data_IF_657221108713
#
_entry.id   IF_657221108713
#
_cell.length_a   1.000
_cell.length_b   1.000
_cell.length_c   1.000
_cell.angle_alpha   90.00
_cell.angle_beta   90.00
_cell.angle_gamma   90.00
#
_symmetry.space_group_name_H-M   'P 1'
#
loop_
_entity.id
_entity.type
_entity.pdbx_description
1 polymer ?
#
# COMPACT_ATOMS: atom_id res chain seq x y z
N UNK A 1 51.88 11.78 51.18
CA UNK A 1 50.91 10.79 50.64
C UNK A 1 50.20 10.09 51.47
N UNK A 2 50.49 9.57 52.25
CA UNK A 2 49.20 8.43 52.73
C UNK A 2 47.68 9.22 53.28
N UNK A 3 47.99 10.03 54.29
CA UNK A 3 46.73 10.83 54.36
C UNK A 3 45.81 11.58 53.52
N UNK A 4 46.48 12.03 52.09
CA UNK A 4 45.63 12.41 51.24
C UNK A 4 45.25 11.18 51.01
N UNK A 5 45.59 10.41 50.27
CA UNK A 5 45.32 8.66 49.91
C UNK A 5 44.39 8.28 50.71
N UNK A 6 44.17 7.98 51.90
CA UNK A 6 43.61 7.75 53.40
C UNK A 6 41.70 8.23 52.99
N UNK A 7 42.20 9.71 52.67
CA UNK A 7 40.76 10.76 52.91
C UNK A 7 40.19 10.58 51.69
N UNK A 8 41.03 10.25 50.12
CA UNK A 8 40.42 9.52 48.70
C UNK A 8 39.46 8.41 49.44
N UNK A 9 40.02 7.57 49.26
CA UNK A 9 39.53 6.11 49.91
C UNK A 9 38.25 6.54 50.57
N UNK A 10 38.32 7.22 51.98
CA UNK A 10 36.75 7.50 52.81
C UNK A 10 36.25 8.06 51.67
N UNK A 11 36.23 9.06 51.07
CA UNK A 11 35.40 9.68 50.03
C UNK A 11 34.72 9.36 48.53
N UNK A 12 35.24 7.72 48.81
CA UNK A 12 35.21 7.43 47.60
C UNK A 12 34.48 5.96 47.98
N UNK A 13 34.59 5.75 49.28
CA UNK A 13 33.53 4.42 49.54
C UNK A 13 32.26 5.32 50.43
N UNK A 14 32.18 6.26 50.84
CA UNK A 14 31.04 7.36 51.32
C UNK A 14 30.11 7.46 50.26
N UNK A 15 30.85 7.60 48.83
CA UNK A 15 30.19 8.34 47.55
C UNK A 15 29.64 6.69 46.92
N UNK A 16 30.34 5.66 47.48
CA UNK A 16 29.96 4.36 47.02
C UNK A 16 28.30 3.85 47.78
N UNK A 17 28.87 4.28 49.25
CA UNK A 17 27.44 3.65 50.10
C UNK A 17 26.34 4.90 49.99
N UNK A 18 26.48 5.95 49.33
CA UNK A 18 25.50 6.60 49.25
C UNK A 18 24.62 6.55 48.12
N UNK A 19 24.98 6.28 46.97
CA UNK A 19 25.15 5.67 45.66
C UNK A 19 24.17 4.50 45.89
N UNK A 20 24.45 3.89 46.78
CA UNK A 20 24.02 2.38 46.98
C UNK A 20 22.79 2.85 47.65
N UNK A 21 22.49 3.28 48.61
CA UNK A 21 21.59 4.16 49.35
C UNK A 21 20.36 4.75 48.50
N UNK A 22 20.43 5.31 47.51
CA UNK A 22 20.13 6.29 46.40
C UNK A 22 19.24 5.22 45.04
N UNK A 23 20.24 4.39 45.29
CA UNK A 23 20.21 3.03 43.98
C UNK A 23 18.65 2.36 44.79
N UNK A 24 18.74 1.89 46.18
CA UNK A 24 17.91 1.36 47.07
C UNK A 24 16.69 1.84 47.15
N UNK A 25 16.72 3.05 47.44
CA UNK A 25 15.36 3.68 47.98
C UNK A 25 14.47 4.10 46.72
N UNK A 26 15.42 4.24 45.53
CA UNK A 26 14.91 4.26 43.84
C UNK A 26 14.09 2.93 44.04
N UNK A 27 15.10 1.83 43.92
CA UNK A 27 14.67 0.73 43.91
C UNK A 27 13.42 0.33 45.13
N UNK A 28 13.46 0.04 46.07
CA UNK A 28 11.79 -0.03 46.66
C UNK A 28 10.94 1.33 47.17
N UNK A 29 11.20 2.27 46.45
CA UNK A 29 10.04 2.83 46.06
C UNK A 29 9.18 2.81 45.04
N UNK A 30 9.40 1.45 44.39
CA UNK A 30 9.07 1.17 42.74
C UNK A 30 9.35 1.84 41.73
N UNK A 31 11.13 2.22 41.38
CA UNK A 31 11.30 3.52 40.76
C UNK A 31 10.73 3.15 39.13
N UNK A 32 11.36 1.69 39.35
CA UNK A 32 11.57 1.04 37.87
C UNK A 32 10.07 0.44 37.74
N UNK A 33 9.40 0.29 38.59
CA UNK A 33 8.16 -0.19 37.83
C UNK A 33 6.96 0.55 38.01
N UNK A 34 7.33 1.98 38.23
CA UNK A 34 6.04 3.46 37.63
C UNK A 34 7.29 4.04 36.18
N UNK A 35 8.31 4.06 36.08
CA UNK A 35 8.88 3.94 34.96
C UNK A 35 8.13 2.96 33.59
N UNK A 36 8.31 1.96 34.36
CA UNK A 36 7.22 0.85 33.15
C UNK A 36 6.20 1.12 33.22
N UNK A 37 5.27 1.49 34.08
CA UNK A 37 3.75 2.21 34.31
C UNK A 37 3.60 2.87 33.60
N UNK A 38 3.99 4.42 33.51
CA UNK A 38 4.45 5.66 32.64
C UNK A 38 4.80 5.25 31.51
N UNK A 39 5.57 4.27 30.77
CA UNK A 39 6.00 3.83 29.50
C UNK A 39 4.97 3.27 28.69
N UNK A 40 4.14 2.75 29.72
CA UNK A 40 3.35 1.18 28.65
C UNK A 40 2.12 1.97 28.25
N UNK A 41 2.18 1.29 26.71
CA UNK A 41 0.52 1.66 26.16
C UNK A 41 -0.09 1.41 26.59
N UNK A 42 -1.06 1.67 26.30
CA UNK A 42 -2.62 1.21 26.91
C UNK A 42 -3.47 0.88 25.63
N UNK A 43 -4.16 -0.12 25.36
CA UNK A 43 -5.29 -0.68 24.53
C UNK A 43 -6.95 0.42 24.72
N UNK A 44 -6.89 1.06 23.85
CA UNK A 44 -8.13 1.95 23.57
C UNK A 44 -9.19 1.56 23.09
N UNK A 45 -10.29 1.49 23.34
CA UNK A 45 -11.29 0.32 22.26
C UNK A 45 -12.67 2.07 22.09
N UNK A 46 -12.93 2.14 21.23
CA UNK A 46 -14.42 3.41 21.44
C UNK A 46 -15.22 2.04 20.38
N UNK A 47 -17.07 2.21 20.75
CA UNK A 47 -17.36 1.66 20.14
C UNK A 47 -18.51 2.90 19.82
N UNK A 48 -19.09 3.00 18.69
CA UNK A 48 -20.17 4.13 17.70
C UNK A 48 -21.09 3.05 17.23
N UNK A 49 -22.50 3.95 17.42
CA UNK A 49 -23.56 2.93 17.19
C UNK A 49 -24.01 3.85 15.41
N UNK A 50 -23.63 4.76 14.93
CA UNK A 50 -23.45 5.37 13.45
C UNK A 50 -22.75 5.72 13.14
N UNK A 51 -21.89 5.27 12.10
CA UNK A 51 -20.99 6.01 11.20
C UNK A 51 -21.22 6.07 9.78
N UNK A 52 -20.89 7.18 8.97
CA UNK A 52 -21.31 7.18 7.30
C UNK A 52 -19.64 7.71 6.86
N UNK A 53 -18.91 8.52 7.85
CA UNK A 53 -17.47 8.25 7.18
C UNK A 53 -16.58 7.93 7.59
N UNK A 54 -15.66 7.23 7.48
CA UNK A 54 -14.08 7.39 8.38
C UNK A 54 -13.34 8.39 7.62
N UNK A 55 -12.32 8.89 8.03
CA UNK A 55 -11.07 9.85 7.76
C UNK A 55 -10.21 9.84 8.27
N UNK A 56 -9.53 9.29 7.79
CA UNK A 56 -7.41 9.14 8.41
C UNK A 56 -6.87 10.10 7.59
N UNK A 57 -6.30 11.24 8.59
CA UNK A 57 -5.91 12.69 8.55
C UNK A 57 -4.40 12.08 9.31
N UNK A 58 -3.47 11.42 8.03
CA UNK A 58 -1.96 11.13 8.06
C UNK A 58 -1.69 10.56 9.76
N UNK A 59 -2.08 9.52 9.46
CA UNK A 59 -1.13 8.24 10.33
C UNK A 59 -0.22 7.59 10.33
N UNK A 60 1.35 7.38 10.95
CA UNK A 60 2.31 6.82 10.79
C UNK A 60 1.98 4.88 11.07
N UNK A 61 0.71 4.81 11.07
CA UNK A 61 0.45 3.28 11.49
C UNK A 61 -0.32 2.57 9.91
N UNK A 62 -0.83 1.24 10.04
CA UNK A 62 -1.24 0.22 9.43
C UNK A 62 -2.83 0.56 10.25
N UNK A 63 -3.91 0.89 8.94
CA UNK A 63 -4.89 0.76 9.23
C UNK A 63 -5.55 -0.30 8.46
N UNK A 64 -6.00 -0.84 9.42
CA UNK A 64 -7.16 -2.27 9.56
C UNK A 64 -8.35 -1.88 9.58
N UNK A 65 -9.66 -2.13 8.36
CA UNK A 65 -10.34 -1.94 8.71
C UNK A 65 -11.40 -3.14 7.97
N UNK A 66 -12.40 -3.87 8.79
CA UNK A 66 -13.21 -5.02 8.70
C UNK A 66 -14.22 -5.29 9.30
N UNK A 67 -14.97 -6.35 9.11
CA UNK A 67 -16.53 -6.55 9.09
C UNK A 67 -16.72 -6.67 10.69
N UNK A 68 -17.39 -5.96 11.61
CA UNK A 68 -17.33 -6.27 13.15
C UNK A 68 -18.25 -7.63 13.06
N UNK A 69 -17.97 -8.23 14.53
CA UNK A 69 -19.20 -9.24 14.84
C UNK A 69 -20.31 -8.97 15.36
N UNK A 70 -20.43 -7.47 15.64
CA UNK A 70 -21.91 -7.43 16.12
C UNK A 70 -22.38 -6.07 15.40
N UNK A 71 -23.51 -5.27 15.37
CA UNK A 71 -24.47 -3.91 15.18
C UNK A 71 -23.59 -2.81 14.94
N UNK A 72 -22.45 -2.82 15.99
CA UNK A 72 -21.76 -1.58 16.40
C UNK A 72 -20.11 -1.43 15.12
N UNK A 73 -19.78 0.09 15.41
CA UNK A 73 -18.56 0.23 14.88
C UNK A 73 -17.87 0.14 16.02
N UNK A 74 -16.56 -0.80 15.78
CA UNK A 74 -15.66 -0.31 16.66
C UNK A 74 -14.26 -0.13 16.43
N UNK A 75 -13.36 1.05 17.17
CA UNK A 75 -12.31 1.64 17.11
C UNK A 75 -11.25 0.46 18.01
N UNK A 76 -10.32 0.02 17.56
CA UNK A 76 -9.06 -0.22 18.75
C UNK A 76 -7.62 0.22 18.42
N UNK A 77 -7.19 0.22 19.12
CA UNK A 77 -5.46 1.39 18.78
C UNK A 77 -4.89 1.46 19.78
N UNK A 78 -3.72 2.01 19.63
CA UNK A 78 -2.58 1.67 21.22
C UNK A 78 -2.84 2.85 21.34
N UNK A 79 -2.97 3.97 22.59
CA UNK A 79 -2.73 5.16 23.31
C UNK A 79 -0.93 5.47 23.67
N UNK A 80 -0.53 6.21 22.91
CA UNK A 80 1.11 5.99 22.96
C UNK A 80 1.33 7.43 23.90
N UNK A 81 0.81 7.89 24.36
CA UNK A 81 1.11 9.68 24.92
C UNK A 81 2.66 9.65 25.67
N UNK A 82 3.20 8.37 25.65
CA UNK A 82 4.03 8.25 26.99
C UNK A 82 4.70 7.45 26.23
N UNK A 83 4.98 6.92 25.11
CA UNK A 83 5.82 6.13 24.32
C UNK A 83 6.29 6.83 23.34
N UNK A 84 7.51 5.94 22.59
CA UNK A 84 8.18 6.98 21.20
C UNK A 84 7.74 6.40 20.21
N UNK A 85 6.02 5.65 20.38
CA UNK A 85 5.38 5.82 18.80
C UNK A 85 4.21 6.98 18.91
N UNK A 86 4.14 7.20 17.83
CA UNK A 86 3.24 8.83 17.52
C UNK A 86 1.73 8.04 18.35
N UNK A 87 1.27 9.21 19.48
CA UNK A 87 0.17 9.08 19.92
C UNK A 87 -0.81 9.68 18.58
N UNK A 88 -2.40 8.84 18.79
CA UNK A 88 -3.20 9.13 17.74
C UNK A 88 -4.43 9.64 18.77
N UNK A 89 -5.34 10.81 18.14
CA UNK A 89 -6.30 11.43 18.72
C UNK A 89 -7.45 10.91 17.76
N UNK A 90 -8.46 10.51 18.04
CA UNK A 90 -10.07 10.06 17.44
C UNK A 90 -10.84 11.21 18.33
N UNK A 91 -11.48 11.73 17.20
CA UNK A 91 -12.80 12.36 17.60
C UNK A 91 -13.78 12.10 16.72
N UNK A 92 -15.37 11.73 16.90
CA UNK A 92 -16.47 11.79 16.19
C UNK A 92 -17.21 13.39 16.12
N UNK A 93 -17.74 13.12 14.84
CA UNK A 93 -18.12 14.40 14.82
C UNK A 93 -20.09 14.21 13.92
N UNK A 94 -20.77 14.08 14.43
CA UNK A 94 -22.29 13.85 12.95
C UNK A 94 -22.07 12.93 12.02
N UNK A 95 -21.63 11.99 13.05
CA UNK A 95 -21.00 10.63 12.20
C UNK A 95 -19.99 10.54 11.25
N UNK A 96 -19.02 11.54 11.67
CA UNK A 96 -17.96 11.53 10.58
C UNK A 96 -16.60 11.00 12.03
N UNK A 97 -16.16 9.72 11.83
CA UNK A 97 -14.75 9.62 13.17
C UNK A 97 -13.47 9.67 11.88
N UNK A 98 -12.69 10.45 12.94
CA UNK A 98 -11.97 11.31 12.28
C UNK A 98 -10.38 10.84 13.60
N UNK A 99 -9.21 10.50 12.44
CA UNK A 99 -8.35 9.69 13.44
C UNK A 99 -7.10 10.46 12.61
N UNK A 100 -6.44 11.16 13.51
CA UNK A 100 -5.24 11.85 13.46
C UNK A 100 -4.03 11.66 13.91
N UNK A 101 -2.47 11.72 13.37
CA UNK A 101 -1.94 11.59 14.58
C UNK A 101 -1.56 13.36 15.91
N UNK A 102 -0.76 12.98 16.72
CA UNK A 102 -0.87 13.66 17.67
C UNK A 102 1.19 14.02 17.63
N UNK A 103 1.11 15.46 18.52
CA UNK A 103 2.58 15.49 18.37
C UNK A 103 3.00 14.77 20.23
N UNK A 104 3.93 13.85 19.57
CA UNK A 104 4.69 13.23 20.83
C UNK A 104 4.83 14.45 21.55
N UNK A 105 4.61 14.28 22.93
CA UNK A 105 4.94 14.62 24.46
C UNK A 105 5.43 13.82 25.22
N UNK A 106 7.10 14.08 25.85
CA UNK A 106 7.40 12.71 26.75
C UNK A 106 7.14 13.11 28.15
N UNK A 107 6.05 12.40 28.63
CA UNK A 107 6.23 12.33 30.41
C UNK A 107 7.46 12.65 31.50
N UNK A 108 8.66 11.69 30.72
CA UNK A 108 10.02 11.63 31.19
C UNK A 108 11.02 10.88 29.69
N UNK A 109 12.00 12.40 29.88
CA UNK A 109 13.00 12.45 29.04
C UNK A 109 14.30 12.17 29.30
N UNK A 110 14.95 11.81 28.41
CA UNK A 110 16.48 11.08 28.50
C UNK A 110 16.41 9.76 28.69
N UNK A 111 17.67 9.43 29.19
CA UNK A 111 18.28 7.39 29.59
C UNK A 111 16.81 6.76 29.82
N UNK A 112 15.81 7.37 31.41
CA UNK A 112 15.00 7.01 31.46
C UNK A 112 13.93 6.67 30.58
N UNK A 113 13.61 7.47 30.13
CA UNK A 113 12.41 7.21 28.97
C UNK A 113 12.68 5.55 27.98
N UNK A 114 14.29 5.84 27.57
CA UNK A 114 14.37 4.45 26.59
C UNK A 114 14.78 3.04 27.59
N UNK A 115 14.56 3.38 29.01
CA UNK A 115 14.77 2.61 29.79
C UNK A 115 13.29 1.84 30.25
N UNK A 116 12.23 2.91 30.73
CA UNK A 116 10.99 2.62 30.88
C UNK A 116 10.47 2.02 29.35
N UNK A 117 10.90 2.61 28.76
CA UNK A 117 9.89 1.89 27.45
C UNK A 117 10.35 0.62 27.21
N UNK A 118 11.48 0.01 26.96
CA UNK A 118 12.06 -1.11 26.87
C UNK A 118 11.39 -1.88 27.84
N UNK A 119 11.63 -1.82 29.54
CA UNK A 119 10.43 -2.54 30.23
C UNK A 119 8.51 -2.94 30.00
N UNK A 120 8.44 -1.37 29.36
CA UNK A 120 7.27 -1.99 29.36
C UNK A 120 6.77 -2.20 27.62
N UNK A 121 7.40 -2.99 27.29
CA UNK A 121 7.19 -3.61 25.97
C UNK A 121 6.18 -4.59 26.48
N UNK A 122 4.85 -4.54 26.70
CA UNK A 122 3.58 -4.83 26.79
C UNK A 122 3.61 -5.81 24.78
N UNK A 123 2.34 -6.84 25.12
CA UNK A 123 2.06 -7.54 23.80
C UNK A 123 0.77 -6.65 22.99
N UNK A 124 1.05 -5.12 23.34
CA UNK A 124 -0.15 -4.78 22.14
C UNK A 124 0.55 -4.39 21.32
N UNK A 125 -0.23 -3.99 19.84
CA UNK A 125 0.22 -3.69 18.82
C UNK A 125 0.35 -2.05 18.95
N UNK A 126 1.07 -1.16 18.90
CA UNK A 126 1.52 0.13 19.07
C UNK A 126 1.25 0.33 17.44
N UNK A 127 1.11 -0.36 15.92
CA UNK A 127 1.83 0.18 15.21
C UNK A 127 0.52 0.41 14.04
N UNK A 128 -0.58 -0.32 14.64
CA UNK A 128 -2.11 -0.43 13.91
C UNK A 128 -3.19 0.04 14.92
N UNK A 129 -4.25 0.49 14.12
CA UNK A 129 -5.19 0.90 13.65
C UNK A 129 -6.36 0.02 13.50
N UNK A 130 -7.59 -0.70 14.16
CA UNK A 130 -8.36 -1.63 13.46
C UNK A 130 -9.52 -0.84 13.94
N UNK A 131 -10.69 -0.74 12.61
CA UNK A 131 -11.78 0.18 12.53
C UNK A 131 -12.61 -1.12 12.06
N UNK A 132 -13.43 -1.87 13.14
CA UNK A 132 -14.29 -2.88 12.99
C UNK A 132 -15.86 -1.67 12.18
N UNK A 133 -16.18 -2.23 11.24
CA UNK A 133 -17.49 -2.04 10.37
C UNK A 133 -18.83 -2.89 10.78
N UNK A 134 -19.86 -2.35 11.08
CA UNK A 134 -20.92 -3.57 11.10
C UNK A 134 -21.29 -4.66 10.27
N UNK A 135 -21.72 -5.43 10.37
CA UNK A 135 -21.91 -6.95 9.18
C UNK A 135 -23.18 -5.90 8.65
N UNK A 136 -22.79 -5.70 7.07
CA UNK A 136 -24.36 -5.80 6.41
C UNK A 136 -23.96 -4.13 5.93
N UNK A 137 -23.48 -3.29 6.53
CA UNK A 137 -23.43 -2.04 6.53
C UNK A 137 -22.68 -1.72 5.55
N UNK A 138 -23.19 -0.52 4.79
CA UNK A 138 -22.02 -0.07 3.87
C UNK A 138 -21.98 1.67 4.37
N UNK A 139 -20.38 1.26 4.20
CA UNK A 139 -19.82 2.58 4.89
C UNK A 139 -19.96 3.78 3.57
N UNK A 140 -20.25 4.48 3.73
CA UNK A 140 -21.05 5.77 2.77
C UNK A 140 -19.80 6.73 2.13
N UNK A 141 -18.38 6.82 2.85
CA UNK A 141 -17.13 7.81 3.07
C UNK A 141 -16.33 6.83 3.08
N UNK A 142 -15.08 6.67 2.60
CA UNK A 142 -13.66 6.32 3.43
C UNK A 142 -12.44 7.46 2.83
N UNK A 143 -12.32 8.03 3.16
CA UNK A 143 -11.25 8.99 3.13
C UNK A 143 -9.77 8.80 4.17
N UNK A 144 -8.56 8.52 2.97
CA UNK A 144 -7.38 8.32 3.60
C UNK A 144 -5.92 8.80 3.52
N UNK A 145 -4.92 9.49 3.64
CA UNK A 145 -3.77 9.36 3.74
C UNK A 145 -2.85 8.89 4.35
N UNK A 146 -1.84 7.90 4.02
CA UNK A 146 -1.15 7.32 4.54
C UNK A 146 0.03 6.76 3.74
N UNK A 147 1.34 7.00 5.08
CA UNK A 147 2.74 7.00 4.07
C UNK A 147 2.42 5.30 3.88
N UNK A 148 2.62 4.53 2.65
CA UNK A 148 3.54 3.12 2.39
C UNK A 148 5.10 3.50 2.53
N UNK A 149 5.56 2.96 3.97
CA UNK A 149 6.86 2.58 4.40
C UNK A 149 7.15 0.96 3.99
N UNK A 150 8.56 0.68 4.01
CA UNK A 150 8.66 -0.76 3.29
C UNK A 150 7.80 -2.16 4.63
N UNK A 151 7.79 -1.59 5.98
CA UNK A 151 7.46 -2.25 6.71
C UNK A 151 6.25 -1.65 7.37
N UNK A 152 5.69 -0.75 7.33
CA UNK A 152 4.43 -0.07 8.05
C UNK A 152 3.33 1.19 7.54
N UNK A 153 2.55 1.17 7.38
CA UNK A 153 1.58 2.06 6.77
C UNK A 153 0.86 1.59 5.63
N UNK A 154 -0.17 1.60 5.34
CA UNK A 154 -1.10 1.23 4.40
C UNK A 154 -2.71 0.63 4.69
N UNK A 155 -3.74 0.79 4.06
CA UNK A 155 -4.98 0.57 4.20
C UNK A 155 -5.26 -1.43 3.98
N UNK A 156 -5.51 -2.36 4.83
CA UNK A 156 -6.04 -3.08 4.47
C UNK A 156 -7.43 -3.29 4.92
N UNK A 157 -8.45 -3.24 4.18
CA UNK A 157 -9.98 -3.66 4.26
C UNK A 157 -10.29 -4.76 3.64
N UNK A 158 -11.53 -5.32 4.48
CA UNK A 158 -11.83 -7.04 4.35
C UNK A 158 -13.38 -6.77 4.51
N UNK A 159 -13.72 -7.60 3.91
CA UNK A 159 -15.56 -8.08 3.94
C UNK A 159 -16.09 -7.03 4.04
N UNK A 160 -16.26 -6.03 3.88
CA UNK A 160 -16.90 -4.50 3.64
C UNK A 160 -17.66 -3.91 2.42
N UNK A 161 -18.40 -3.08 2.38
CA UNK A 161 -19.20 -2.05 1.38
C UNK A 161 -18.26 -0.96 1.45
N UNK A 162 -18.64 -0.06 0.94
CA UNK A 162 -17.84 1.41 0.47
C UNK A 162 -18.57 1.52 -0.38
N UNK A 163 -18.88 2.90 -0.34
CA UNK A 163 -19.87 3.29 -1.68
C UNK A 163 -18.85 4.37 -2.48
N UNK A 164 -18.02 4.74 -1.75
CA UNK A 164 -17.03 6.38 -2.37
C UNK A 164 -15.79 5.76 -1.31
N UNK A 165 -14.54 5.35 -1.82
CA UNK A 165 -13.28 5.21 -1.29
C UNK A 165 -12.31 6.16 -1.88
N UNK A 166 -11.67 7.43 -1.34
CA UNK A 166 -10.68 8.08 -1.68
C UNK A 166 -9.04 8.34 -0.72
N UNK A 167 -8.32 7.09 -1.25
CA UNK A 167 -7.03 6.66 -0.38
C UNK A 167 -6.01 6.81 -0.97
N UNK A 168 -4.87 7.14 -0.50
CA UNK A 168 -3.50 7.30 -0.62
C UNK A 168 -2.57 6.46 0.22
N UNK A 169 -1.35 5.68 -0.62
CA UNK A 169 -0.85 4.77 0.18
C UNK A 169 -0.74 3.56 -0.09
N UNK A 170 -0.78 2.49 0.55
CA UNK A 170 0.20 1.35 0.10
C UNK A 170 -1.78 0.87 0.21
N UNK A 171 -2.65 -0.02 -0.78
CA UNK A 171 -4.05 -0.44 -0.28
C UNK A 171 -3.63 -2.11 -0.71
N UNK A 172 -4.53 -3.19 0.21
CA UNK A 172 -4.49 -4.08 0.34
C UNK A 172 -6.15 -4.78 0.63
N UNK A 173 -7.31 -5.06 -0.68
CA UNK A 173 -8.64 -5.45 -0.46
C UNK A 173 -8.91 -6.41 -0.32
N UNK A 174 -9.35 -7.46 0.31
CA UNK A 174 -9.99 -8.64 0.68
C UNK A 174 -11.43 -8.82 0.60
N UNK A 175 -12.41 -9.58 -0.44
CA UNK A 175 -14.10 -9.54 -0.59
C UNK A 175 -14.12 -8.19 -0.11
N UNK A 176 -14.09 -6.95 -0.55
CA UNK A 176 -14.51 -5.73 -0.62
C UNK A 176 -15.40 -5.58 -1.95
N UNK A 177 -16.37 -4.62 -1.25
CA UNK A 177 -17.18 -4.00 -2.24
C UNK A 177 -16.80 -2.00 -2.60
N UNK A 178 -16.20 -1.57 -3.14
CA UNK A 178 -15.97 -0.06 -3.89
C UNK A 178 -17.16 0.22 -4.93
N UNK A 179 -17.88 1.24 -4.96
CA UNK A 179 -19.02 1.64 -5.49
C UNK A 179 -18.22 2.94 -6.84
N UNK A 180 -17.60 3.56 -5.90
CA UNK A 180 -16.45 4.67 -6.15
C UNK A 180 -15.10 5.06 -5.88
N UNK A 181 -14.52 6.00 -6.68
CA UNK A 181 -13.75 6.68 -5.85
C UNK A 181 -11.86 6.53 -6.56
N UNK A 182 -11.33 7.39 -5.48
CA UNK A 182 -10.04 7.32 -6.10
C UNK A 182 -8.49 6.83 -5.26
N UNK A 183 -7.87 6.34 -5.60
CA UNK A 183 -6.92 5.56 -5.13
C UNK A 183 -5.48 5.96 -5.95
N UNK A 184 -4.65 6.62 -4.83
CA UNK A 184 -3.43 7.00 -5.24
C UNK A 184 -2.05 6.05 -4.61
N UNK A 185 -1.88 4.88 -5.15
CA UNK A 185 -0.64 4.22 -4.69
C UNK A 185 0.83 3.50 -4.55
N UNK A 186 1.53 3.48 -4.26
CA UNK A 186 2.22 2.85 -4.44
C UNK A 186 2.62 0.66 -4.56
N UNK A 187 1.22 0.38 -3.86
CA UNK A 187 0.73 -0.89 -4.17
C UNK A 187 -0.10 -0.91 -4.39
N UNK A 188 -1.23 -1.82 -4.66
CA UNK A 188 -2.31 -1.74 -5.00
C UNK A 188 -2.73 -3.71 -5.10
N UNK A 189 -3.05 -3.90 -4.21
CA UNK A 189 -3.62 -5.42 -4.43
C UNK A 189 -5.30 -5.05 -3.84
N UNK A 190 -5.90 -6.67 -4.75
CA UNK A 190 -7.39 -6.76 -4.60
C UNK A 190 -7.50 -8.15 -4.91
N UNK A 191 -8.58 -8.94 -4.44
CA UNK A 191 -9.05 -10.36 -4.02
C UNK A 191 -10.18 -10.46 -3.57
N UNK A 192 -11.05 -10.89 -4.68
CA UNK A 192 -12.25 -11.18 -4.52
C UNK A 192 -12.93 -10.23 -3.92
N UNK A 193 -12.63 -9.07 -5.12
CA UNK A 193 -12.99 -7.75 -4.61
C UNK A 193 -13.93 -7.58 -5.85
N UNK A 194 -14.75 -6.36 -6.21
CA UNK A 194 -15.76 -5.65 -6.86
C UNK A 194 -15.31 -4.20 -7.08
N UNK A 195 -15.24 -3.87 -7.71
CA UNK A 195 -14.21 -2.08 -7.94
C UNK A 195 -15.56 -1.67 -9.06
N UNK A 196 -16.11 -0.27 -8.62
CA UNK A 196 -16.48 -0.12 -9.77
C UNK A 196 -16.40 1.65 -10.01
N UNK A 197 -16.11 2.44 -11.18
CA UNK A 197 -16.41 3.75 -11.29
C UNK A 197 -15.28 4.56 -10.60
N UNK A 198 -14.08 3.32 -10.60
CA UNK A 198 -13.06 3.81 -9.78
C UNK A 198 -11.42 4.07 -10.89
N UNK A 199 -10.79 5.07 -10.21
CA UNK A 199 -9.66 5.92 -10.96
C UNK A 199 -8.49 5.08 -9.76
N UNK A 200 -8.20 4.47 -10.29
CA UNK A 200 -6.24 3.92 -9.58
C UNK A 200 -5.14 4.53 -10.45
N UNK A 201 -4.45 5.06 -9.50
CA UNK A 201 -3.28 5.84 -10.16
C UNK A 201 -2.20 5.58 -9.38
N UNK A 202 -1.14 4.71 -10.14
CA UNK A 202 0.23 4.31 -9.48
C UNK A 202 1.44 5.16 -9.67
N UNK A 203 2.33 5.32 -8.89
CA UNK A 203 3.65 6.07 -9.36
C UNK A 203 4.71 4.83 -9.33
N UNK A 204 4.48 4.06 -11.00
CA UNK A 204 5.70 3.41 -11.40
C UNK A 204 5.54 2.19 -10.34
N UNK A 205 4.58 1.73 -9.81
CA UNK A 205 4.22 0.29 -9.12
C UNK A 205 3.55 -0.47 -9.29
N UNK A 206 3.09 -1.52 -8.20
CA UNK A 206 2.39 -3.12 -9.01
C UNK A 206 1.26 -3.09 -8.09
N UNK A 207 0.54 -3.86 -8.99
CA UNK A 207 -0.62 -4.06 -9.04
C UNK A 207 -1.05 -5.80 -9.22
N UNK A 208 -1.93 -6.45 -8.28
CA UNK A 208 -2.40 -7.65 -8.23
C UNK A 208 -3.57 -7.57 -7.81
N UNK A 209 -4.70 -8.31 -8.87
CA UNK A 209 -5.64 -8.53 -8.78
C UNK A 209 -5.99 -10.18 -8.71
N UNK A 210 -6.99 -10.61 -8.32
CA UNK A 210 -7.12 -11.81 -8.08
C UNK A 210 -8.70 -12.28 -7.88
N UNK A 211 -9.36 -13.19 -9.00
CA UNK A 211 -10.63 -12.90 -8.67
C UNK A 211 -11.58 -11.84 -8.52
N UNK A 212 -10.92 -10.59 -8.85
CA UNK A 212 -12.07 -9.65 -8.82
C UNK A 212 -12.33 -8.89 -9.75
N UNK A 213 -14.04 -8.25 -9.62
CA UNK A 213 -14.70 -7.68 -10.75
C UNK A 213 -14.31 -6.35 -11.08
N UNK A 214 -14.01 -5.81 -12.36
CA UNK A 214 -14.03 -4.17 -12.48
C UNK A 214 -15.02 -3.53 -13.20
N UNK A 215 -16.08 -2.71 -13.14
CA UNK A 215 -16.38 -2.06 -13.81
C UNK A 215 -16.14 -0.50 -14.30
N UNK A 216 -16.07 -0.04 -15.21
CA UNK A 216 -15.07 1.15 -15.82
C UNK A 216 -13.89 1.76 -14.58
N UNK A 217 -13.45 0.72 -14.49
CA UNK A 217 -12.08 0.98 -14.10
C UNK A 217 -11.06 1.36 -14.65
N UNK A 218 -10.50 2.70 -14.20
CA UNK A 218 -9.00 3.24 -14.57
C UNK A 218 -7.69 2.88 -14.04
N UNK A 219 -6.84 2.22 -14.55
CA UNK A 219 -5.31 1.81 -13.84
C UNK A 219 -4.32 2.52 -14.28
N UNK A 220 -3.59 3.39 -13.98
CA UNK A 220 -2.74 3.79 -14.77
C UNK A 220 -0.85 4.17 -14.36
N UNK A 221 -0.46 3.94 -14.69
CA UNK A 221 1.32 4.75 -13.88
C UNK A 221 1.52 3.17 -13.48
N UNK A 222 1.27 1.93 -14.08
CA UNK A 222 1.88 1.13 -13.15
C UNK A 222 3.31 0.09 -14.22
N UNK A 223 4.19 0.00 -13.17
CA UNK A 223 5.43 -0.97 -13.51
C UNK A 223 4.68 -2.19 -13.85
N UNK A 224 4.01 -2.69 -13.19
CA UNK A 224 3.79 -4.33 -13.37
C UNK A 224 2.37 -4.22 -12.76
N UNK A 225 1.71 -4.92 -13.84
CA UNK A 225 0.21 -5.32 -13.33
C UNK A 225 -0.13 -6.75 -13.93
N UNK A 226 -0.62 -7.33 -12.19
CA UNK A 226 -0.77 -9.48 -12.59
C UNK A 226 -2.40 -9.14 -12.03
N UNK A 227 -3.18 -10.29 -13.31
CA UNK A 227 -4.48 -9.94 -13.17
C UNK A 227 -4.55 -11.49 -13.40
N UNK A 228 -5.40 -12.00 -12.51
CA UNK A 228 -5.96 -13.75 -12.56
C UNK A 228 -7.13 -13.54 -12.62
N UNK A 229 -8.02 -14.56 -13.23
CA UNK A 229 -9.50 -14.58 -13.28
C UNK A 229 -10.12 -13.42 -13.18
N UNK A 230 -9.66 -12.07 -13.64
CA UNK A 230 -10.25 -11.03 -13.60
C UNK A 230 -11.68 -10.53 -14.20
N UNK A 231 -12.49 -10.26 -13.71
CA UNK A 231 -14.17 -9.99 -14.32
C UNK A 231 -14.03 -8.59 -14.86
N UNK A 232 -14.41 -8.37 -16.38
CA UNK A 232 -15.28 -7.21 -16.63
C UNK A 232 -15.89 -6.77 -17.25
N UNK A 233 -16.30 -5.66 -16.37
CA UNK A 233 -17.69 -5.19 -17.12
C UNK A 233 -17.46 -3.15 -17.15
N UNK A 234 -18.38 -3.28 -17.80
CA UNK A 234 -18.56 -1.77 -18.52
C UNK A 234 -17.37 -1.44 -19.11
N UNK A 235 -16.62 0.01 -19.46
CA UNK A 235 -15.18 0.31 -19.92
C UNK A 235 -14.25 0.51 -19.11
N UNK A 236 -13.22 -0.45 -19.42
CA UNK A 236 -11.96 -0.43 -18.37
C UNK A 236 -10.74 -0.32 -18.88
N UNK A 237 -9.95 0.79 -18.25
CA UNK A 237 -8.95 1.25 -19.39
C UNK A 237 -7.77 0.77 -18.36
N UNK A 238 -6.71 0.50 -18.64
CA UNK A 238 -5.16 0.53 -18.24
C UNK A 238 -4.36 1.20 -18.97
N UNK A 239 -3.71 1.94 -18.77
CA UNK A 239 -2.11 2.50 -18.99
C UNK A 239 -0.97 2.21 -18.19
N UNK A 240 0.01 1.42 -18.61
CA UNK A 240 1.50 1.28 -18.23
C UNK A 240 1.94 2.71 -17.92
N UNK A 241 3.16 2.37 -17.06
CA UNK A 241 4.07 3.65 -16.95
C UNK A 241 4.69 3.77 -18.45
N UNK A 242 5.28 4.96 -18.96
CA UNK A 242 6.11 5.06 -20.27
C UNK A 242 7.03 5.17 -19.91
N UNK A 243 7.95 5.33 -18.64
CA UNK A 243 9.33 5.89 -17.53
C UNK A 243 9.75 4.82 -18.32
N UNK A 244 9.79 3.70 -17.95
CA UNK A 244 10.33 1.41 -17.90
C UNK A 244 9.66 1.18 -18.42
N UNK A 245 10.40 -0.03 -19.10
CA UNK A 245 9.53 -1.33 -19.53
C UNK A 245 8.63 -1.81 -18.28
N UNK A 246 7.44 -2.14 -18.57
CA UNK A 246 6.10 -2.60 -18.33
C UNK A 246 5.85 -3.44 -18.16
N UNK A 247 5.29 -4.09 -17.18
CA UNK A 247 4.57 -5.44 -17.77
C UNK A 247 3.40 -5.85 -17.24
N UNK A 248 2.49 -6.12 -17.99
CA UNK A 248 1.35 -6.33 -18.01
C UNK A 248 0.39 -8.22 -18.12
N UNK A 249 0.27 -8.91 -17.06
CA UNK A 249 -0.09 -10.23 -17.35
C UNK A 249 -1.69 -10.00 -16.77
N UNK A 250 -2.27 -10.22 -17.79
CA UNK A 250 -3.90 -10.52 -18.41
C UNK A 250 -4.38 -11.78 -18.46
N UNK A 251 -5.07 -12.59 -17.60
CA UNK A 251 -5.92 -13.18 -16.93
C UNK A 251 -7.38 -12.54 -16.94
N UNK A 252 -8.17 -13.18 -17.43
CA UNK A 252 -9.69 -12.56 -17.39
C UNK A 252 -10.37 -14.07 -17.20
N UNK A 253 -11.92 -13.98 -17.02
CA UNK A 253 -12.76 -15.23 -16.78
C UNK A 253 -13.42 -15.34 -17.96
N UNK A 254 -13.18 -16.22 -18.05
CA UNK A 254 -13.89 -17.02 -19.61
C UNK A 254 -15.36 -16.63 -20.10
N UNK A 255 -16.17 -16.20 -19.08
CA UNK A 255 -17.21 -15.17 -19.10
C UNK A 255 -16.78 -13.91 -19.92
N UNK A 256 -15.51 -13.10 -19.31
CA UNK A 256 -15.46 -11.94 -19.57
C UNK A 256 -14.80 -12.30 -21.15
N UNK A 257 -13.79 -13.16 -21.25
CA UNK A 257 -13.24 -13.45 -22.64
C UNK A 257 -14.46 -13.30 -23.86
N UNK A 258 -15.78 -14.01 -23.86
CA UNK A 258 -16.58 -14.38 -24.52
C UNK A 258 -17.56 -12.91 -24.88
N UNK A 259 -17.55 -12.26 -23.85
CA UNK A 259 -18.45 -11.08 -23.62
C UNK A 259 -17.98 -9.90 -23.27
N UNK A 260 -16.65 -9.63 -23.59
CA UNK A 260 -15.86 -8.54 -23.58
C UNK A 260 -15.16 -7.67 -24.98
N UNK A 261 -15.54 -6.45 -25.66
CA UNK A 261 -14.27 -6.20 -25.94
C UNK A 261 -13.10 -5.89 -25.82
N UNK A 262 -11.30 -6.10 -26.51
CA UNK A 262 -10.59 -5.90 -26.33
C UNK A 262 -9.55 -5.12 -27.02
N UNK A 263 -8.93 -4.11 -27.15
CA UNK A 263 -8.29 -3.58 -27.71
C UNK A 263 -7.19 -3.25 -26.70
N UNK A 264 -5.86 -3.91 -27.60
CA UNK A 264 -4.40 -3.73 -26.58
C UNK A 264 -3.62 -3.06 -27.80
N UNK A 265 -2.66 -2.07 -27.32
CA UNK A 265 -1.94 -1.50 -28.01
C UNK A 265 -0.65 -1.13 -27.34
N UNK A 266 0.39 -1.41 -28.33
CA UNK A 266 1.84 -1.34 -27.83
C UNK A 266 2.79 -0.76 -28.68
N UNK A 267 3.01 0.56 -28.40
CA UNK A 267 4.14 1.10 -29.49
C UNK A 267 4.94 1.01 -29.31
N UNK A 268 6.02 0.42 -30.18
CA UNK A 268 7.80 0.14 -29.75
C UNK A 268 7.95 1.74 -30.26
N UNK A 269 8.73 1.92 -29.50
CA UNK A 269 9.90 3.65 -29.11
C UNK A 269 11.12 2.83 -29.17
N UNK A 270 11.94 2.83 -30.29
CA UNK A 270 13.58 2.11 -29.87
C UNK A 270 14.10 3.48 -29.26
N UNK A 271 13.70 4.84 -29.48
CA UNK A 271 14.24 5.56 -28.85
C UNK A 271 13.95 6.01 -27.40
N UNK A 272 12.87 5.62 -27.05
CA UNK A 272 12.55 5.97 -25.34
C UNK A 272 13.50 4.83 -24.58
N UNK A 273 13.66 3.48 -25.60
CA UNK A 273 13.91 2.00 -25.03
C UNK A 273 15.59 2.25 -25.36
N UNK A 274 15.78 2.63 -26.09
CA UNK A 274 17.64 3.23 -25.83
C UNK A 274 18.05 4.12 -24.49
N UNK A 275 16.91 5.23 -24.68
CA UNK A 275 17.19 6.38 -23.72
C UNK A 275 17.27 5.65 -21.85
N UNK A 276 16.36 4.83 -22.31
CA UNK A 276 16.19 3.91 -20.31
C UNK A 276 16.88 3.26 -20.33
N UNK A 277 18.02 2.52 -21.25
CA UNK A 277 19.05 1.68 -21.03
C UNK A 277 20.28 2.77 -20.85
N UNK A 278 20.23 4.08 -20.30
CA UNK A 278 21.30 5.07 -20.45
C UNK A 278 22.30 5.27 -21.73
N UNK A 279 21.78 4.83 -22.85
CA UNK A 279 22.76 5.23 -23.95
C UNK A 279 21.91 6.77 -24.68
N UNK A 280 23.21 7.48 -24.99
CA UNK A 280 22.88 8.65 -25.82
C UNK A 280 23.38 8.60 -27.52
N UNK A 281 22.54 9.08 -28.50
CA UNK A 281 22.74 9.19 -29.54
C UNK A 281 22.77 10.35 -30.06
N UNK A 282 23.46 10.88 -30.89
CA UNK A 282 23.54 12.02 -31.69
C UNK A 282 22.57 12.45 -32.74
N UNK A 283 22.74 11.25 -33.51
CA UNK A 283 21.59 11.47 -34.72
C UNK A 283 20.58 9.93 -34.70
N UNK A 284 19.31 9.84 -35.94
CA UNK A 284 18.61 8.96 -35.85
C UNK A 284 18.92 7.49 -36.94
N UNK A 285 20.53 7.61 -37.88
CA UNK A 285 21.02 6.75 -38.51
C UNK A 285 21.39 5.75 -36.98
N UNK A 286 22.52 6.64 -35.99
CA UNK A 286 23.27 5.75 -34.89
C UNK A 286 22.47 4.65 -34.75
N UNK A 287 20.94 5.04 -33.80
CA UNK A 287 19.79 4.40 -33.56
C UNK A 287 19.70 3.02 -33.89
N UNK A 288 19.56 2.95 -35.01
CA UNK A 288 19.29 1.96 -36.26
C UNK A 288 20.82 0.97 -36.13
N UNK A 289 21.70 1.36 -36.04
CA UNK A 289 22.76 0.42 -35.71
C UNK A 289 22.98 -0.08 -34.41
N UNK A 290 23.05 0.95 -33.66
CA UNK A 290 23.15 1.00 -32.27
C UNK A 290 22.29 -0.55 -31.61
N UNK A 291 20.59 -0.48 -32.14
CA UNK A 291 19.88 -1.18 -31.68
C UNK A 291 20.28 -2.58 -32.66
N UNK A 292 20.79 -2.72 -33.65
CA UNK A 292 20.85 -3.95 -34.72
C UNK A 292 22.51 -4.60 -34.28
N UNK A 293 23.76 -3.51 -33.40
CA UNK A 293 24.67 -3.86 -33.06
C UNK A 293 24.77 -4.64 -31.90
N UNK A 294 24.33 -3.79 -30.65
CA UNK A 294 23.99 -4.57 -29.19
C UNK A 294 23.38 -5.54 -29.10
N UNK A 295 23.91 -6.76 -28.59
CA UNK A 295 23.24 -8.11 -28.24
C UNK A 295 22.03 -7.56 -26.90
N UNK A 296 22.54 -6.84 -26.38
CA UNK A 296 21.88 -6.81 -24.97
C UNK A 296 20.20 -5.44 -25.53
N UNK A 297 20.38 -4.48 -26.33
CA UNK A 297 19.45 -4.09 -26.88
C UNK A 297 18.14 -4.58 -27.85
N UNK A 298 18.72 -5.66 -28.43
CA UNK A 298 18.11 -6.59 -29.09
C UNK A 298 17.58 -7.65 -28.69
N UNK A 299 17.85 -8.13 -27.42
CA UNK A 299 17.40 -8.92 -26.51
C UNK A 299 15.99 -8.18 -25.63
N UNK A 300 16.38 -7.14 -25.33
CA UNK A 300 15.38 -6.12 -24.64
C UNK A 300 13.87 -6.06 -25.84
N UNK A 301 14.23 -5.81 -27.13
CA UNK A 301 13.73 -5.55 -28.14
C UNK A 301 12.46 -6.68 -28.31
N UNK A 302 13.18 -7.71 -27.90
CA UNK A 302 12.62 -9.41 -28.07
C UNK A 302 11.65 -9.50 -26.94
N UNK A 303 11.56 -8.87 -25.97
CA UNK A 303 11.00 -8.67 -24.73
C UNK A 303 9.70 -8.01 -24.57
N UNK A 304 9.73 -6.70 -25.49
CA UNK A 304 8.93 -6.26 -25.41
C UNK A 304 7.77 -6.27 -26.44
N UNK A 305 6.85 -6.45 -26.31
CA UNK A 305 5.42 -6.96 -27.35
C UNK A 305 4.09 -6.93 -26.18
N UNK A 306 3.00 -7.44 -27.34
CA UNK A 306 2.14 -8.67 -26.93
C UNK A 306 2.07 -9.82 -27.37
N UNK A 307 1.83 -10.54 -26.29
CA UNK A 307 2.21 -11.96 -26.40
C UNK A 307 1.13 -12.66 -25.73
N UNK A 308 1.09 -13.68 -26.38
CA UNK A 308 -0.43 -14.52 -26.36
C UNK A 308 -0.13 -16.11 -25.65
N UNK A 309 -1.00 -16.67 -24.72
CA UNK A 309 -0.75 -18.09 -24.66
C UNK A 309 -1.85 -18.22 -24.28
N UNK A 310 -1.99 -20.35 -23.95
CA UNK A 310 -3.65 -20.62 -23.90
C UNK A 310 -4.77 -19.80 -24.62
N UNK A 311 -5.89 -20.04 -24.00
CA UNK A 311 -7.54 -19.45 -24.40
C UNK A 311 -7.01 -18.09 -25.50
N UNK A 312 -5.84 -17.31 -25.45
CA UNK A 312 -5.80 -16.48 -26.07
C UNK A 312 -4.91 -16.12 -27.34
N UNK A 313 -4.25 -17.77 -27.73
CA UNK A 313 -3.11 -17.99 -29.20
C UNK A 313 -4.00 -17.93 -30.36
N UNK A 314 -5.47 -17.71 -30.17
CA UNK A 314 -6.46 -18.09 -31.15
C UNK A 314 -6.58 -16.38 -31.42
N UNK A 315 -6.35 -15.10 -30.90
CA UNK A 315 -6.13 -14.27 -31.27
C UNK A 315 -4.92 -13.02 -31.47
N UNK A 316 -4.87 -13.22 -33.41
CA UNK A 316 -3.51 -12.84 -33.65
C UNK A 316 -3.53 -10.98 -33.48
N UNK A 317 -1.95 -10.79 -33.23
CA UNK A 317 -1.44 -9.64 -33.26
C UNK A 317 -0.94 -9.32 -34.43
N UNK A 318 -1.19 -8.13 -34.68
CA UNK A 318 -1.00 -7.50 -35.80
C UNK A 318 0.13 -6.81 -35.69
N UNK A 319 1.27 -6.57 -36.70
CA UNK A 319 2.49 -5.86 -36.34
C UNK A 319 2.56 -4.44 -37.86
N UNK A 320 1.77 -3.44 -37.48
CA UNK A 320 2.48 -2.46 -37.93
C UNK A 320 3.27 -0.98 -37.64
N UNK A 321 4.34 -0.88 -39.04
CA UNK A 321 5.08 0.53 -38.31
C UNK A 321 4.91 1.06 -37.20
N UNK A 322 6.01 -0.50 -36.69
CA UNK A 322 6.52 -0.52 -35.02
C UNK A 322 5.41 -0.33 -33.79
N UNK A 323 3.87 -0.71 -34.39
CA UNK A 323 2.85 -0.69 -33.71
C UNK A 323 2.23 -1.70 -33.53
N UNK A 324 1.93 -2.15 -32.52
CA UNK A 324 1.41 -3.83 -31.92
C UNK A 324 0.25 -3.75 -31.70
N UNK A 325 -1.27 -4.30 -32.32
CA UNK A 325 -2.45 -4.29 -32.07
C UNK A 325 -3.30 -5.65 -31.95
N UNK A 326 -3.53 -6.05 -30.67
CA UNK A 326 -4.44 -6.82 -30.53
C UNK A 326 -5.88 -6.62 -30.75
N UNK A 327 -6.89 -7.23 -31.40
CA UNK A 327 -8.43 -6.82 -30.82
C UNK A 327 -9.26 -7.55 -30.98
N UNK A 328 -9.84 -7.77 -30.22
CA UNK A 328 -11.13 -8.95 -30.01
C UNK A 328 -12.78 -7.90 -29.96
N UNK A 329 -13.44 -8.30 -31.26
CA UNK A 329 -14.44 -7.55 -31.21
C UNK A 329 -15.73 -8.42 -30.72
N UNK A 330 -16.77 -8.30 -30.17
CA UNK A 330 -17.44 -8.96 -29.68
C UNK A 330 -19.00 -7.82 -29.99
N UNK A 331 -19.79 -8.27 -31.19
CA UNK A 331 -20.56 -6.70 -31.66
C UNK A 331 -21.72 -6.38 -31.23
N UNK A 332 -22.03 -7.60 -30.14
CA UNK A 332 -23.25 -7.53 -28.75
C UNK A 332 -22.96 -6.75 -27.41
N UNK A 333 -21.29 -7.11 -27.34
CA UNK A 333 -20.87 -6.51 -25.77
C UNK A 333 -20.77 -5.24 -25.65
N UNK A 334 -21.57 -4.90 -24.84
CA UNK A 334 -21.04 -3.36 -23.77
C UNK A 334 -19.48 -3.63 -23.16
N UNK A 335 -19.05 -4.40 -22.44
CA UNK A 335 -17.61 -4.37 -21.78
C UNK A 335 -16.71 -4.48 -22.90
N UNK A 336 -16.03 -3.58 -22.44
CA UNK A 336 -14.58 -3.25 -22.77
C UNK A 336 -13.38 -3.12 -22.15
N UNK A 337 -12.16 -3.98 -22.36
CA UNK A 337 -10.79 -3.37 -21.73
C UNK A 337 -9.90 -2.43 -23.15
N UNK A 338 -9.73 -1.82 -22.85
CA UNK A 338 -8.86 -0.77 -23.77
C UNK A 338 -6.84 -0.85 -22.87
N UNK A 339 -5.96 -1.35 -23.19
CA UNK A 339 -4.80 -1.33 -22.92
C UNK A 339 -3.75 -0.64 -24.14
N UNK A 340 -3.27 0.96 -23.91
CA UNK A 340 -2.81 1.55 -24.42
C UNK A 340 -1.49 1.89 -23.52
N UNK A 341 -0.07 1.05 -24.27
CA UNK A 341 1.19 0.89 -24.00
C UNK A 341 2.11 1.59 -24.88
N UNK A 342 3.59 1.86 -24.22
CA UNK A 342 4.57 2.35 -24.82
C UNK A 342 5.66 1.29 -24.55
N UNK A 343 6.58 0.73 -25.30
CA UNK A 343 7.47 -0.08 -25.03
C UNK A 343 7.19 -1.34 -23.94
N UNK A 344 6.02 -1.70 -23.56
CA UNK A 344 5.32 -2.33 -22.66
C UNK A 344 5.53 -3.91 -23.31
N UNK A 345 5.83 -5.01 -21.76
CA UNK A 345 5.41 -6.55 -21.99
C UNK A 345 3.79 -6.85 -21.88
N UNK A 346 3.47 -7.28 -22.66
CA UNK A 346 2.13 -7.35 -22.78
C UNK A 346 1.50 -9.01 -22.42
N UNK A 347 1.67 -9.67 -21.67
CA UNK A 347 1.01 -11.22 -21.62
C UNK A 347 -0.35 -11.35 -21.45
N UNK A 348 -0.44 -11.75 -22.38
CA UNK A 348 -2.30 -12.67 -22.29
C UNK A 348 -2.35 -13.65 -22.24
N UNK A 349 -2.52 -14.82 -20.85
CA UNK A 349 -2.49 -15.55 -20.46
C UNK A 349 -1.06 -16.42 -19.36
N UNK A 350 -0.74 -17.46 -19.42
CA UNK A 350 0.74 -17.67 -18.74
C UNK A 350 1.99 -16.81 -19.35
N UNK A 351 3.10 -16.32 -18.52
CA UNK A 351 3.86 -15.68 -19.48
C UNK A 351 4.62 -16.01 -19.89
N UNK A 352 5.32 -15.48 -20.47
CA UNK A 352 6.24 -16.30 -21.60
C UNK A 352 8.01 -15.91 -20.79
#
# INVERSE_FOLDING_TARGET
MKKKLTIAIIIGFVSLIAGLILAGIGFFTGGITRLEEVAAPTEVHKTFTDLNTIKIDFIPHSVYIKESSDSNYHVTYANSDNNIQTPLKLSEKDGVLTLSAQELEFAIEGIMQYLGERLAQRDIDVNSVTIEVPKGKTLDKLEGHNLHFYDFGGFTIENIRIKEANLSGGVNLAKVTIDSGQIETGYFQATQSTLKDMHINLHESSVRLSETSLENVTIEGYSQLDSRQTTLLGDNRFTPSDTYSSTTFLDVTDKSLADSNLLITNQIDKKKLVEAQGYYYEDGNDLGEMVNQDPYLKERLGEVGIFTSDKYTKYPVKTENDLQTLTLENKGSKNKLTIEATNATINLGTPK
#
